data_IF_372435455070
#
_entry.id   IF_372435455070
#
_cell.length_a   1.000
_cell.length_b   1.000
_cell.length_c   1.000
_cell.angle_alpha   90.00
_cell.angle_beta   90.00
_cell.angle_gamma   90.00
#
_symmetry.space_group_name_H-M   'P 1'
#
loop_
_entity.id
_entity.type
_entity.pdbx_description
1 polymer ?
#
# COMPACT_ATOMS: atom_id res chain seq x y z
N UNK A 1 -8.44 -32.99 -33.95
CA UNK A 1 -8.18 -32.98 -32.60
C UNK A 1 -6.82 -32.57 -32.01
N UNK A 2 -5.73 -32.49 -32.96
CA UNK A 2 -4.71 -31.77 -32.45
C UNK A 2 -4.34 -30.54 -32.82
N UNK A 3 -5.12 -30.05 -34.18
CA UNK A 3 -5.00 -28.56 -34.53
C UNK A 3 -5.59 -27.44 -33.46
N UNK A 4 -6.91 -28.52 -33.01
CA UNK A 4 -7.41 -27.56 -31.68
C UNK A 4 -6.32 -27.60 -30.48
N UNK A 5 -5.97 -28.60 -29.91
CA UNK A 5 -5.37 -28.64 -29.12
C UNK A 5 -4.31 -27.59 -28.64
N UNK A 6 -3.47 -27.54 -30.57
CA UNK A 6 -2.65 -26.65 -30.69
C UNK A 6 -2.53 -24.81 -30.38
N UNK A 7 -4.14 -25.07 -31.07
CA UNK A 7 -4.85 -23.34 -30.67
C UNK A 7 -4.66 -22.91 -29.74
N UNK A 8 -5.45 -23.97 -28.93
CA UNK A 8 -6.05 -23.72 -27.52
C UNK A 8 -4.50 -23.63 -26.49
N UNK A 9 -3.44 -24.63 -26.63
CA UNK A 9 -2.14 -24.26 -26.20
C UNK A 9 -1.84 -22.64 -25.97
N UNK A 10 -1.52 -22.33 -27.92
CA UNK A 10 -1.09 -21.06 -28.07
C UNK A 10 -1.78 -19.54 -27.59
N UNK A 11 -3.36 -20.28 -27.77
CA UNK A 11 -4.16 -19.05 -26.60
C UNK A 11 -3.69 -19.13 -24.92
N UNK A 12 -3.60 -19.75 -24.43
CA UNK A 12 -3.04 -19.92 -22.87
C UNK A 12 -1.75 -19.43 -23.18
N UNK A 13 -0.78 -20.01 -23.55
CA UNK A 13 0.82 -19.28 -23.47
C UNK A 13 0.65 -17.58 -23.77
N UNK A 14 -0.42 -17.34 -24.80
CA UNK A 14 -0.36 -15.56 -24.99
C UNK A 14 -0.68 -14.86 -23.51
N UNK A 15 -1.54 -15.45 -23.47
CA UNK A 15 -2.67 -15.09 -22.10
C UNK A 15 -1.86 -14.64 -20.95
N UNK A 16 -0.86 -15.30 -20.79
CA UNK A 16 0.48 -15.39 -19.37
C UNK A 16 1.36 -14.36 -19.89
N UNK A 17 1.36 -13.59 -21.12
CA UNK A 17 2.76 -13.06 -21.87
C UNK A 17 2.36 -11.44 -21.39
N UNK A 18 1.33 -11.16 -20.82
CA UNK A 18 1.23 -9.81 -20.84
C UNK A 18 0.90 -9.87 -19.19
N UNK A 19 2.07 -10.46 -18.21
CA UNK A 19 1.99 -10.21 -17.02
C UNK A 19 3.03 -8.97 -17.11
N UNK A 20 2.78 -7.75 -16.89
CA UNK A 20 3.32 -6.12 -17.18
C UNK A 20 4.33 -6.12 -15.33
N UNK A 21 5.87 -6.50 -15.40
CA UNK A 21 7.01 -6.32 -14.91
C UNK A 21 6.74 -4.94 -14.26
N UNK A 22 5.64 -4.47 -13.22
CA UNK A 22 5.72 -3.73 -12.30
C UNK A 22 6.86 -3.75 -11.51
N UNK A 23 7.84 -2.94 -12.11
CA UNK A 23 9.05 -2.82 -11.43
C UNK A 23 8.92 -1.82 -10.12
N UNK A 24 8.69 -2.95 -9.11
CA UNK A 24 8.40 -1.55 -7.82
C UNK A 24 10.26 -1.43 -7.46
N UNK A 25 9.70 -0.35 -6.50
CA UNK A 25 11.21 0.45 -5.36
C UNK A 25 11.04 -0.98 -4.60
N UNK A 26 12.62 -1.22 -4.37
CA UNK A 26 12.78 -1.94 -3.32
C UNK A 26 12.44 -1.35 -2.13
N UNK A 27 11.92 -1.88 -0.65
CA UNK A 27 11.51 -1.05 0.75
C UNK A 27 12.71 -0.80 1.48
N UNK A 28 12.90 0.06 2.08
CA UNK A 28 13.72 0.72 2.67
C UNK A 28 14.02 -1.00 3.72
N UNK A 29 15.33 -1.21 4.17
CA UNK A 29 15.67 -2.52 4.41
C UNK A 29 15.31 -2.60 5.85
N UNK A 30 14.26 -4.32 6.37
CA UNK A 30 13.94 -4.01 7.48
C UNK A 30 12.45 -3.36 7.95
N UNK A 31 12.22 -2.45 6.49
CA UNK A 31 11.01 -1.85 7.18
C UNK A 31 9.55 -3.28 6.29
N UNK A 32 8.38 -2.89 6.81
CA UNK A 32 7.26 -4.02 6.98
C UNK A 32 6.17 -2.72 6.80
N UNK A 33 5.06 -3.12 6.57
CA UNK A 33 3.94 -2.41 6.36
C UNK A 33 3.19 -2.13 7.81
N UNK A 34 2.02 -1.34 8.96
CA UNK A 34 1.73 -1.39 9.36
C UNK A 34 0.98 -2.85 9.47
N UNK A 35 0.97 -3.67 10.69
CA UNK A 35 0.16 -4.82 10.68
C UNK A 35 -1.14 -4.93 10.47
N UNK A 36 -2.05 -4.25 10.50
CA UNK A 36 -3.38 -3.62 10.09
C UNK A 36 -3.66 -3.15 8.71
N UNK A 37 -3.14 -2.63 7.85
CA UNK A 37 -3.21 -1.37 7.11
C UNK A 37 -1.68 -1.69 6.04
N UNK A 38 -2.06 -2.28 4.71
CA UNK A 38 -1.51 -2.38 3.67
C UNK A 38 -1.27 -1.39 2.87
N UNK A 39 -0.41 -0.82 2.43
CA UNK A 39 0.21 0.43 1.33
C UNK A 39 -1.07 0.36 0.06
N UNK A 40 -0.81 1.55 -0.76
CA UNK A 40 -1.81 1.38 -1.66
C UNK A 40 -0.25 0.60 -2.69
N UNK A 41 -1.15 0.02 -3.66
CA UNK A 41 -0.30 -0.34 -5.33
C UNK A 41 0.67 1.02 -5.47
N UNK A 42 1.79 0.14 -6.34
CA UNK A 42 2.78 1.40 -6.47
C UNK A 42 3.94 1.87 -5.88
N UNK A 43 3.30 1.48 -4.59
CA UNK A 43 3.92 2.72 -3.72
C UNK A 43 4.92 1.52 -2.93
N UNK A 44 6.42 2.18 -2.18
CA UNK A 44 7.24 1.37 -1.62
C UNK A 44 7.28 2.13 -0.27
N UNK A 45 8.16 1.53 0.53
CA UNK A 45 8.27 1.92 2.03
C UNK A 45 9.41 2.43 1.76
N UNK A 46 9.17 3.93 1.74
CA UNK A 46 10.80 4.55 1.80
C UNK A 46 11.21 5.39 3.43
N UNK A 47 10.87 5.15 4.29
CA UNK A 47 11.40 5.15 5.57
C UNK A 47 10.17 4.54 6.66
N UNK A 48 10.53 4.35 7.68
CA UNK A 48 9.73 3.67 9.12
C UNK A 48 10.58 3.60 10.54
N UNK A 49 9.72 3.69 11.04
CA UNK A 49 10.03 3.88 12.53
C UNK A 49 9.04 3.34 13.67
N UNK A 50 9.42 2.51 14.71
CA UNK A 50 8.42 2.17 15.41
C UNK A 50 8.74 2.26 16.98
N UNK A 51 8.39 3.41 17.40
CA UNK A 51 8.45 3.57 19.27
C UNK A 51 7.32 3.07 20.01
N UNK A 52 8.12 2.27 20.51
CA UNK A 52 6.97 1.28 21.43
C UNK A 52 6.02 1.90 22.81
N UNK A 53 6.68 3.04 23.24
CA UNK A 53 6.15 4.25 23.74
C UNK A 53 6.62 5.10 23.27
N UNK A 54 5.74 5.72 22.74
CA UNK A 54 5.90 7.14 22.81
C UNK A 54 4.38 8.20 22.69
N UNK A 55 4.12 9.35 22.15
CA UNK A 55 3.19 10.24 22.15
C UNK A 55 3.14 11.04 20.50
N UNK A 56 1.62 11.13 20.09
CA UNK A 56 1.52 11.86 18.86
C UNK A 56 0.42 12.94 19.19
N UNK A 57 0.73 14.29 18.48
CA UNK A 57 -0.87 15.02 18.85
C UNK A 57 -1.52 14.62 17.50
N UNK A 58 -2.80 15.17 18.03
CA UNK A 58 -3.83 14.75 17.14
C UNK A 58 -5.15 15.93 17.60
N UNK A 59 -6.16 15.86 16.46
CA UNK A 59 -7.23 17.06 16.45
C UNK A 59 -8.22 15.98 16.46
N UNK A 60 -9.40 16.49 18.01
CA UNK A 60 -10.38 15.73 18.07
C UNK A 60 -11.91 16.66 17.26
N UNK A 61 -12.95 15.55 17.31
CA UNK A 61 -13.92 15.81 16.24
C UNK A 61 -14.41 17.83 16.40
N UNK A 62 -14.41 18.27 17.67
CA UNK A 62 -14.64 19.97 17.97
C UNK A 62 -13.46 20.99 18.05
N UNK A 63 -11.83 19.95 17.30
CA UNK A 63 -11.13 20.63 16.39
C UNK A 63 -10.24 21.40 17.23
N UNK A 64 -10.20 20.33 18.60
CA UNK A 64 -9.40 20.92 20.17
C UNK A 64 -8.16 19.99 19.95
N UNK A 65 -7.13 20.33 20.33
CA UNK A 65 -5.50 19.24 20.34
C UNK A 65 -5.64 18.28 20.89
N UNK A 66 -5.23 16.92 21.12
CA UNK A 66 -5.14 16.13 21.72
C UNK A 66 -4.00 15.10 21.64
N UNK A 67 -3.36 14.54 22.79
CA UNK A 67 -2.16 13.98 22.76
C UNK A 67 -2.43 12.48 23.15
N UNK A 68 -2.41 11.47 22.41
CA UNK A 68 -2.25 10.01 22.36
C UNK A 68 -0.58 9.51 22.31
N UNK A 69 -0.54 9.06 23.84
CA UNK A 69 0.15 8.13 24.00
C UNK A 69 -0.17 6.39 24.04
N UNK A 70 1.49 5.84 23.27
CA UNK A 70 1.22 4.03 23.05
C UNK A 70 2.59 3.82 22.20
N UNK A 71 2.29 2.58 21.87
CA UNK A 71 3.11 2.24 20.46
C UNK A 71 2.70 3.02 18.93
N UNK A 72 3.90 3.63 18.75
CA UNK A 72 3.74 4.64 17.45
C UNK A 72 4.40 4.01 16.18
N UNK A 73 3.64 3.58 14.95
CA UNK A 73 4.59 3.61 13.77
C UNK A 73 4.34 4.97 13.00
N UNK A 74 5.60 5.34 12.37
CA UNK A 74 5.61 6.02 11.09
C UNK A 74 6.14 5.38 10.32
N UNK A 75 5.23 5.10 9.29
CA UNK A 75 6.12 4.67 7.65
C UNK A 75 5.32 5.78 6.87
N UNK A 76 6.22 6.07 6.03
CA UNK A 76 6.55 6.88 4.74
C UNK A 76 6.73 6.04 3.72
N UNK A 77 5.44 6.43 2.72
CA UNK A 77 5.26 5.37 1.30
C UNK A 77 5.92 6.20 0.28
N UNK A 78 6.46 6.09 -0.71
CA UNK A 78 7.26 6.61 -1.92
C UNK A 78 5.93 5.86 -2.98
N UNK A 79 6.08 6.52 -4.14
CA UNK A 79 5.52 5.97 -5.42
C UNK A 79 6.55 5.39 -6.18
N UNK A 80 6.58 4.40 -6.58
CA UNK A 80 7.45 3.80 -7.97
C UNK A 80 7.75 4.82 -8.96
N UNK A 81 8.80 4.67 -9.39
CA UNK A 81 8.82 5.58 -10.87
C UNK A 81 8.24 5.24 -11.89
N UNK A 82 7.77 6.15 -12.20
CA UNK A 82 6.80 6.17 -13.89
C UNK A 82 5.21 5.88 -13.33
N UNK A 83 5.13 5.57 -12.16
CA UNK A 83 3.32 4.99 -11.66
C UNK A 83 2.64 6.65 -11.66
N UNK A 84 1.31 6.00 -11.98
CA UNK A 84 0.55 7.51 -11.78
C UNK A 84 0.46 7.94 -10.51
N UNK A 85 0.51 8.93 -10.16
CA UNK A 85 0.51 9.87 -8.90
C UNK A 85 -1.44 9.85 -8.51
N UNK A 86 -1.51 9.23 -7.63
CA UNK A 86 -2.96 9.12 -7.11
C UNK A 86 -3.51 10.62 -6.51
N UNK A 87 -4.60 10.89 -6.73
CA UNK A 87 -4.87 12.72 -6.00
C UNK A 87 -4.87 12.03 -5.06
N UNK A 88 -4.96 13.45 -3.60
CA UNK A 88 -4.77 13.37 -2.48
C UNK A 88 -6.09 12.79 -1.83
N UNK A 89 -7.22 13.31 -2.48
CA UNK A 89 -8.44 12.29 -2.55
C UNK A 89 -8.47 10.79 -1.89
N UNK A 90 -7.92 10.56 -3.15
CA UNK A 90 -7.90 8.86 -3.37
C UNK A 90 -6.99 8.27 -2.47
N UNK A 91 -5.60 8.98 -1.77
CA UNK A 91 -5.27 8.36 -1.00
C UNK A 91 -5.94 8.21 0.51
N UNK A 92 -6.51 9.52 0.92
CA UNK A 92 -7.09 9.75 1.88
C UNK A 92 -8.23 8.83 2.12
N UNK A 93 -8.69 8.47 0.66
CA UNK A 93 -10.44 7.52 0.81
C UNK A 93 -10.20 5.84 0.86
N UNK A 94 -8.73 6.01 0.40
CA UNK A 94 -7.91 4.23 0.66
C UNK A 94 -7.77 3.44 1.84
N UNK A 95 -7.03 4.73 2.79
CA UNK A 95 -7.14 4.46 4.13
C UNK A 95 -8.32 4.41 5.16
N UNK A 96 -8.71 5.73 4.75
CA UNK A 96 -10.93 5.65 5.78
C UNK A 96 -11.27 4.69 5.01
N UNK A 97 -11.42 3.90 3.77
CA UNK A 97 -11.75 2.59 3.73
C UNK A 97 -11.07 1.09 4.45
N UNK A 98 -10.28 1.25 4.34
CA UNK A 98 -8.94 0.42 4.76
C UNK A 98 -9.53 0.18 6.65
N UNK A 99 -9.32 1.46 6.93
CA UNK A 99 -9.71 1.64 8.34
C UNK A 99 -11.23 1.20 9.16
N UNK A 100 -11.83 1.73 8.25
CA UNK A 100 -13.58 1.58 8.58
C UNK A 100 -13.70 -0.44 8.68
N UNK A 101 -12.84 -0.70 7.17
CA UNK A 101 -13.07 -2.51 7.15
C UNK A 101 -12.56 -2.71 8.09
N UNK A 102 -11.85 -2.70 9.03
CA UNK A 102 -11.49 -3.46 10.69
C UNK A 102 -11.98 -3.03 11.55
N UNK A 103 -12.68 -2.05 11.76
CA UNK A 103 -14.33 -1.96 13.07
C UNK A 103 -13.79 -0.27 13.85
N UNK A 104 -13.01 0.39 13.11
CA UNK A 104 -12.87 1.81 13.95
C UNK A 104 -12.04 2.77 12.65
#
# INVERSE_FOLDING_TARGET
MNRLKIIFGLVVVFLFSFSGIAISEEDHKGCKDHPFLSRMPDHYIYSCETIDWGAVDFVNEKGEPIKIEGKVYKIEYGLNEGAKEPSPLQIIRNYENAIKKIGG
#
